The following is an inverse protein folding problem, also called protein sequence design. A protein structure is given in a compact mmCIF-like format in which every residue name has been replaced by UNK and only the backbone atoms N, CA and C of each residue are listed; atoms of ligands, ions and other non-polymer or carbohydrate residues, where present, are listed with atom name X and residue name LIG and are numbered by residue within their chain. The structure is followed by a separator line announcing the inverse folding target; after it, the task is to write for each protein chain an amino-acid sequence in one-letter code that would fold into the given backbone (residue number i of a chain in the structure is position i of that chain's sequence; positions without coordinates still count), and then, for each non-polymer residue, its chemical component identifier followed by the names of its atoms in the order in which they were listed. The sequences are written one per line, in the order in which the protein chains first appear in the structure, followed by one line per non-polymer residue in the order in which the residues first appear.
data_IF_501589327461
#
_entry.id   IF_501589327461
#
_cell.length_a   1.000
_cell.length_b   1.000
_cell.length_c   1.000
_cell.angle_alpha   90.00
_cell.angle_beta   90.00
_cell.angle_gamma   90.00
#
_symmetry.space_group_name_H-M   'P 1'
#
loop_
_entity.id
_entity.type
_entity.pdbx_description
1 polymer ?
#
# COMPACT_ATOMS: atom_id res chain seq x y z
N UNK A 1 12.03 2.62 32.13
CA UNK A 1 12.45 1.71 31.15
C UNK A 1 13.68 0.57 31.81
N UNK A 2 13.39 -0.44 32.38
CA UNK A 2 14.59 -0.94 32.73
C UNK A 2 14.71 -2.55 31.65
N UNK A 3 15.82 -2.56 31.03
CA UNK A 3 16.50 -3.50 30.23
C UNK A 3 17.05 -4.82 30.86
N UNK A 4 16.38 -5.03 31.93
CA UNK A 4 17.08 -6.46 32.53
C UNK A 4 16.52 -7.39 31.48
N UNK A 5 15.90 -7.71 30.96
CA UNK A 5 15.36 -8.76 30.30
C UNK A 5 16.77 -9.59 29.44
N UNK A 6 16.46 -10.94 29.87
CA UNK A 6 17.62 -11.28 28.90
C UNK A 6 17.10 -12.11 26.89
N UNK A 7 16.17 -10.41 26.87
CA UNK A 7 15.75 -10.80 25.41
C UNK A 7 15.59 -8.95 24.84
N UNK A 8 17.14 -8.63 24.42
CA UNK A 8 17.67 -7.48 24.11
C UNK A 8 19.46 -7.00 23.91
N UNK A 9 20.00 -7.63 23.07
CA UNK A 9 21.26 -6.93 23.54
C UNK A 9 21.47 -5.73 21.96
N UNK A 10 22.19 -4.65 22.28
CA UNK A 10 22.42 -3.38 21.63
C UNK A 10 23.17 -4.09 20.70
N UNK A 11 23.30 -3.99 19.29
CA UNK A 11 24.01 -4.74 18.29
C UNK A 11 25.37 -3.91 17.74
N UNK A 12 26.32 -3.12 18.40
CA UNK A 12 27.46 -2.38 17.84
C UNK A 12 28.32 -2.68 17.13
N UNK A 13 28.14 -3.84 16.20
CA UNK A 13 29.00 -4.51 15.98
C UNK A 13 28.71 -4.14 14.59
N UNK A 14 28.82 -3.45 13.25
CA UNK A 14 27.83 -2.92 11.98
C UNK A 14 27.82 -4.10 11.20
N UNK A 15 28.76 -5.24 10.91
CA UNK A 15 28.74 -6.43 10.53
C UNK A 15 27.78 -7.29 11.01
N UNK A 16 27.32 -7.69 12.14
CA UNK A 16 26.20 -8.00 12.98
C UNK A 16 24.96 -7.51 12.65
N UNK A 17 24.97 -6.15 13.00
CA UNK A 17 23.68 -5.56 12.67
C UNK A 17 23.40 -5.78 10.72
N UNK A 18 23.93 -5.45 9.67
CA UNK A 18 23.95 -5.78 8.48
C UNK A 18 23.18 -6.97 8.65
N UNK A 19 24.23 -8.26 9.09
CA UNK A 19 23.49 -9.67 8.80
C UNK A 19 21.96 -10.08 9.38
N UNK A 20 22.07 -9.62 10.95
CA UNK A 20 21.15 -9.25 11.89
C UNK A 20 19.63 -8.79 10.77
N UNK A 21 19.95 -7.58 10.44
CA UNK A 21 19.08 -6.92 9.02
C UNK A 21 18.53 -7.81 8.10
N UNK A 22 19.58 -8.61 7.31
CA UNK A 22 19.27 -9.53 6.45
C UNK A 22 18.19 -10.43 6.62
N UNK A 23 18.79 -11.46 8.06
CA UNK A 23 18.23 -12.63 8.36
C UNK A 23 16.52 -12.03 8.79
N UNK A 24 16.45 -10.76 9.56
CA UNK A 24 15.24 -10.52 9.86
C UNK A 24 14.15 -10.15 8.59
N UNK A 25 14.71 -10.06 7.66
CA UNK A 25 14.28 -9.17 6.27
C UNK A 25 13.47 -10.87 5.45
N UNK A 26 14.43 -11.38 5.86
CA UNK A 26 14.32 -12.96 5.50
C UNK A 26 13.12 -13.80 6.28
N UNK A 27 13.48 -13.38 7.41
CA UNK A 27 12.46 -13.97 8.27
C UNK A 27 10.88 -13.37 8.23
N UNK A 28 11.14 -12.22 7.76
CA UNK A 28 9.35 -11.61 7.65
C UNK A 28 8.96 -12.60 6.84
N UNK A 29 9.86 -12.37 4.93
CA UNK A 29 8.97 -13.23 3.69
C UNK A 29 8.96 -14.43 4.12
N UNK A 30 9.67 -15.03 5.11
CA UNK A 30 9.40 -16.67 5.77
C UNK A 30 8.01 -16.85 6.21
N UNK A 31 7.69 -15.95 7.06
CA UNK A 31 6.94 -15.95 8.29
C UNK A 31 4.96 -15.12 7.60
N UNK A 32 5.40 -15.00 6.38
CA UNK A 32 4.32 -14.40 5.26
C UNK A 32 3.73 -15.64 4.77
N UNK A 33 4.80 -16.40 3.86
CA UNK A 33 4.66 -17.87 3.60
C UNK A 33 4.09 -18.74 4.41
N UNK A 34 4.22 -18.86 5.75
CA UNK A 34 3.29 -19.93 6.61
C UNK A 34 2.12 -19.66 6.91
N UNK A 35 1.73 -18.20 6.71
CA UNK A 35 0.57 -17.96 6.80
C UNK A 35 -0.88 -18.71 5.94
N UNK A 36 -0.05 -18.65 4.70
CA UNK A 36 -0.75 -19.35 3.49
C UNK A 36 -0.62 -20.98 4.16
N UNK A 37 0.04 -21.38 4.68
CA UNK A 37 -0.27 -22.82 4.95
C UNK A 37 -1.36 -23.67 5.55
N UNK A 38 -1.87 -22.99 6.71
CA UNK A 38 -2.97 -23.90 7.05
C UNK A 38 -4.63 -22.95 6.48
N UNK A 39 -4.08 -22.78 5.19
CA UNK A 39 -5.38 -22.10 4.77
C UNK A 39 -6.05 -23.61 3.32
N UNK A 40 -6.21 -24.68 3.48
CA UNK A 40 -6.34 -25.39 3.09
C UNK A 40 -8.30 -25.66 3.02
N UNK A 41 -9.31 -25.52 2.63
CA UNK A 41 -10.13 -25.77 1.83
C UNK A 41 -10.94 -25.16 0.50
N UNK A 42 -11.04 -25.37 -0.49
CA UNK A 42 -11.85 -25.73 -1.32
C UNK A 42 -11.10 -24.89 -3.08
N UNK A 43 -11.86 -25.54 -3.99
CA UNK A 43 -11.31 -25.26 -5.38
C UNK A 43 -12.11 -24.21 -5.70
N UNK A 44 -12.65 -22.91 -4.79
CA UNK A 44 -13.18 -21.93 -5.43
C UNK A 44 -12.26 -20.53 -5.43
N UNK A 45 -11.99 -20.11 -6.46
CA UNK A 45 -10.47 -19.00 -6.35
C UNK A 45 -10.57 -18.00 -5.49
N UNK A 46 -9.84 -18.07 -4.47
CA UNK A 46 -9.36 -16.89 -3.50
C UNK A 46 -9.12 -15.53 -4.17
N UNK A 47 -9.33 -15.50 -5.33
CA UNK A 47 -9.10 -13.73 -5.80
C UNK A 47 -9.86 -13.23 -6.52
N UNK A 48 -11.25 -13.69 -6.58
CA UNK A 48 -12.40 -12.49 -6.30
C UNK A 48 -12.62 -12.05 -5.24
N UNK A 49 -12.31 -12.01 -4.21
CA UNK A 49 -13.32 -11.53 -2.75
C UNK A 49 -12.20 -10.37 -2.79
N UNK A 50 -10.85 -10.72 -2.80
CA UNK A 50 -10.14 -9.64 -2.07
C UNK A 50 -9.52 -8.58 -3.38
N UNK A 51 -10.27 -8.79 -4.48
CA UNK A 51 -9.99 -7.83 -5.35
C UNK A 51 -11.70 -6.93 -5.32
N UNK A 52 -12.20 -7.27 -4.57
CA UNK A 52 -13.49 -6.54 -4.45
C UNK A 52 -13.44 -5.67 -2.79
N UNK A 53 -12.95 -6.08 -2.10
CA UNK A 53 -12.93 -5.54 -0.63
C UNK A 53 -12.24 -3.85 -1.06
N UNK A 54 -11.27 -3.86 -1.35
CA UNK A 54 -10.89 -1.91 -1.38
C UNK A 54 -12.30 -1.42 -2.09
N UNK A 55 -13.55 -2.02 -2.98
CA UNK A 55 -14.35 -0.83 -3.45
C UNK A 55 -15.34 -0.51 -2.12
N UNK A 56 -15.63 -1.11 -1.02
CA UNK A 56 -15.84 -0.50 0.57
C UNK A 56 -15.32 0.01 1.17
N UNK A 57 -14.08 0.58 0.64
CA UNK A 57 -13.01 1.56 1.22
C UNK A 57 -13.45 2.81 1.05
N UNK A 58 -13.51 3.44 2.42
CA UNK A 58 -13.86 5.15 2.21
C UNK A 58 -12.90 5.83 1.72
N UNK A 59 -11.33 5.43 1.00
CA UNK A 59 -10.46 6.29 0.52
C UNK A 59 -10.62 5.95 -1.07
N UNK A 60 -11.38 4.49 -1.15
CA UNK A 60 -11.25 4.31 -2.89
C UNK A 60 -12.60 4.92 -3.37
N UNK A 61 -12.23 5.82 -4.59
CA UNK A 61 -13.78 6.98 -5.04
C UNK A 61 -14.25 5.82 -6.61
N UNK A 62 -13.41 5.01 -6.66
CA UNK A 62 -13.83 3.94 -7.95
C UNK A 62 -13.81 4.99 -9.24
N UNK A 63 -14.88 4.85 -10.20
CA UNK A 63 -14.56 5.08 -11.54
C UNK A 63 -14.58 6.56 -11.80
N UNK A 64 -14.06 7.33 -11.08
CA UNK A 64 -13.77 9.10 -11.18
C UNK A 64 -12.53 9.46 -12.38
N UNK A 65 -12.73 10.66 -12.72
CA UNK A 65 -11.75 11.15 -13.49
C UNK A 65 -10.51 11.63 -13.01
N UNK A 66 -9.72 12.04 -13.49
CA UNK A 66 -8.48 12.66 -12.78
C UNK A 66 -9.10 14.58 -12.31
N UNK A 67 -9.22 14.79 -13.01
CA UNK A 67 -10.01 16.36 -12.95
C UNK A 67 -10.58 16.10 -11.62
N UNK A 68 -12.07 15.16 -11.65
CA UNK A 68 -12.53 15.08 -10.74
C UNK A 68 -11.87 14.82 -9.37
N UNK A 69 -11.00 13.92 -9.33
CA UNK A 69 -10.30 13.57 -8.02
C UNK A 69 -9.50 14.93 -7.80
N UNK A 70 -9.05 15.70 -8.69
CA UNK A 70 -8.56 16.93 -8.49
C UNK A 70 -9.23 18.00 -7.68
N UNK A 71 -10.17 17.88 -8.33
CA UNK A 71 -11.66 19.01 -7.55
C UNK A 71 -11.72 18.71 -6.56
N UNK A 72 -11.69 17.07 -5.87
CA UNK A 72 -12.26 16.52 -4.94
C UNK A 72 -10.93 17.08 -4.00
N UNK A 73 -9.86 17.07 -4.13
CA UNK A 73 -8.64 17.47 -3.41
C UNK A 73 -8.77 18.74 -2.98
N UNK A 74 -9.12 19.62 -3.68
CA UNK A 74 -9.00 21.30 -4.49
C UNK A 74 -10.26 21.34 -2.91
N UNK A 75 -11.17 20.86 -3.15
CA UNK A 75 -12.11 21.44 -2.18
C UNK A 75 -12.05 20.83 -0.61
N UNK A 76 -11.73 19.73 -0.38
CA UNK A 76 -10.64 19.77 1.09
C UNK A 76 -9.82 20.21 1.30
N UNK A 77 -9.05 21.24 0.70
CA UNK A 77 -8.23 21.96 1.37
C UNK A 77 -7.02 21.86 1.27
N UNK A 78 -6.43 20.71 0.16
CA UNK A 78 -5.32 20.68 -0.03
C UNK A 78 -4.06 20.59 1.02
N UNK A 79 -4.66 19.81 1.94
CA UNK A 79 -3.56 19.24 2.71
C UNK A 79 -2.68 18.40 2.33
N UNK A 80 -1.82 18.59 2.88
CA UNK A 80 -0.21 17.52 2.63
C UNK A 80 -0.97 16.29 3.38
N UNK A 81 -0.86 15.23 2.65
CA UNK A 81 -1.07 13.68 3.16
C UNK A 81 -2.40 13.28 2.60
N UNK A 82 -3.08 14.37 2.12
CA UNK A 82 -4.67 14.17 1.62
C UNK A 82 -4.63 13.90 -0.02
N UNK A 83 -5.18 12.05 0.26
CA UNK A 83 -5.19 11.46 -0.64
C UNK A 83 -6.91 10.43 -0.84
N UNK A 84 -6.75 9.99 -2.26
CA UNK A 84 -7.89 9.16 -2.80
C UNK A 84 -6.98 8.45 -4.16
N UNK A 85 -7.95 6.81 -3.80
CA UNK A 85 -7.65 5.94 -4.88
C UNK A 85 -8.98 5.87 -6.19
N UNK A 86 -8.36 5.46 -6.79
CA UNK A 86 -9.81 5.37 -8.53
C UNK A 86 -9.04 4.64 -9.20
N UNK A 87 -10.42 3.76 -10.09
CA UNK A 87 -9.76 3.31 -11.43
C UNK A 87 -9.00 4.25 -12.15
N UNK A 88 -8.17 3.70 -13.28
CA UNK A 88 -7.20 4.30 -13.84
C UNK A 88 -8.35 4.58 -15.13
N UNK A 89 -8.51 5.57 -15.75
CA UNK A 89 -9.20 5.95 -17.25
C UNK A 89 -8.10 5.08 -18.64
N UNK A 90 -6.87 5.41 -18.13
CA UNK A 90 -6.04 4.88 -19.63
C UNK A 90 -5.96 3.29 -19.53
N UNK A 91 -5.81 2.33 -18.26
CA UNK A 91 -5.73 1.27 -18.23
C UNK A 91 -6.06 0.06 -17.07
N UNK A 92 -7.55 -0.46 -17.80
CA UNK A 92 -8.69 -1.18 -16.84
C UNK A 92 -8.28 -2.03 -16.08
N UNK A 93 -6.68 -2.39 -15.85
CA UNK A 93 -6.04 -3.39 -14.96
C UNK A 93 -5.03 -2.50 -14.08
N UNK A 94 -5.70 -0.79 -13.81
CA UNK A 94 -4.71 -0.22 -13.30
C UNK A 94 -5.55 0.38 -12.06
N UNK A 95 -4.95 1.42 -11.09
CA UNK A 95 -5.34 1.86 -9.98
C UNK A 95 -4.67 3.49 -9.78
N UNK A 96 -5.00 3.91 -9.65
CA UNK A 96 -4.66 5.98 -9.54
C UNK A 96 -4.71 6.06 -8.06
N UNK A 97 -3.37 6.45 -7.41
CA UNK A 97 -2.94 7.54 -6.00
C UNK A 97 -2.88 8.56 -6.28
N UNK A 98 -4.18 9.56 -6.00
CA UNK A 98 -3.77 10.70 -6.50
C UNK A 98 -3.77 11.72 -4.80
N UNK A 99 -2.60 12.06 -4.87
CA UNK A 99 -2.34 12.45 -3.29
C UNK A 99 -1.38 14.04 -3.48
N UNK A 100 -2.21 14.72 -2.35
CA UNK A 100 -1.74 16.28 -1.88
C UNK A 100 -0.09 16.26 -1.59
N UNK A 101 0.57 17.21 -1.72
CA UNK A 101 1.63 17.63 -0.97
C UNK A 101 1.96 18.58 -1.79
N UNK A 102 2.51 19.72 -0.02
CA UNK A 102 2.77 21.01 -0.66
C UNK A 102 2.15 21.59 -1.59
N UNK A 103 0.26 21.89 -1.50
CA UNK A 103 -0.38 22.63 -2.35
C UNK A 103 -0.60 21.66 -3.92
N UNK A 104 0.22 20.60 -4.18
CA UNK A 104 0.28 20.06 -5.39
C UNK A 104 -0.18 18.93 -5.26
N UNK A 105 -0.68 18.55 -6.33
CA UNK A 105 -1.94 17.12 -6.48
C UNK A 105 -0.87 16.45 -7.59
N UNK A 106 -0.68 15.25 -7.09
CA UNK A 106 0.44 14.20 -7.82
C UNK A 106 -0.47 13.38 -8.11
N UNK A 107 -0.52 12.60 -9.00
CA UNK A 107 -0.72 10.97 -9.52
C UNK A 107 0.17 9.91 -9.61
N UNK A 108 0.03 8.99 -8.79
CA UNK A 108 1.06 7.82 -9.09
C UNK A 108 0.12 6.59 -9.36
N UNK A 109 0.43 5.77 -10.28
CA UNK A 109 -0.09 4.93 -11.11
C UNK A 109 0.33 3.61 -10.40
N UNK A 110 -1.08 2.70 -9.85
CA UNK A 110 -0.66 1.35 -9.60
C UNK A 110 -0.71 0.06 -10.03
N UNK A 111 0.46 0.06 -10.58
CA UNK A 111 -0.04 -1.61 -11.81
C UNK A 111 0.15 -2.36 -11.24
N UNK A 112 -0.47 -3.63 -12.01
CA UNK A 112 -0.64 -5.02 -11.70
C UNK A 112 0.62 -5.75 -11.81
N UNK A 113 1.67 -6.11 -11.23
CA UNK A 113 2.62 -6.89 -11.72
C UNK A 113 2.44 -9.04 -11.32
N UNK A 114 3.27 -9.72 -11.98
CA UNK A 114 3.19 -11.06 -11.75
C UNK A 114 4.38 -11.55 -11.39
N UNK A 115 4.31 -12.62 -9.63
CA UNK A 115 5.04 -12.71 -9.25
C UNK A 115 4.98 -14.50 -9.37
N UNK A 116 5.45 -15.56 -9.66
CA UNK A 116 5.10 -16.73 -9.32
C UNK A 116 3.61 -17.25 -9.60
N UNK A 117 3.21 -16.42 -10.90
CA UNK A 117 1.79 -16.59 -11.20
C UNK A 117 0.44 -15.99 -10.15
N UNK A 118 1.45 -15.28 -8.64
CA UNK A 118 0.31 -14.58 -8.30
C UNK A 118 0.30 -13.07 -8.78
N UNK A 119 -1.03 -12.12 -8.79
CA UNK A 119 -0.83 -10.93 -9.18
C UNK A 119 -0.90 -10.21 -7.91
N UNK A 120 0.05 -9.21 -7.94
CA UNK A 120 0.16 -7.93 -6.84
C UNK A 120 0.23 -6.56 -7.89
N UNK A 121 0.58 -5.12 -6.86
CA UNK A 121 0.08 -4.30 -6.73
C UNK A 121 1.49 -3.35 -6.59
N UNK A 122 1.87 -2.48 -7.16
CA UNK A 122 3.07 -1.47 -7.18
C UNK A 122 2.84 -0.15 -7.65
N UNK A 123 3.48 0.46 -6.85
CA UNK A 123 3.98 2.09 -7.58
C UNK A 123 5.47 2.55 -7.64
N UNK A 124 5.79 1.58 -7.68
CA UNK A 124 7.39 1.25 -8.06
C UNK A 124 8.51 0.54 -8.89
N UNK A 125 7.50 0.13 -9.77
CA UNK A 125 8.12 -0.70 -11.04
C UNK A 125 8.04 -2.07 -10.03
N UNK A 126 7.89 -2.67 -9.07
CA UNK A 126 7.51 -3.83 -8.63
C UNK A 126 8.85 -3.98 -7.31
N UNK A 127 9.21 -3.25 -7.50
CA UNK A 127 10.17 -2.85 -6.01
C UNK A 127 9.74 -3.23 -4.51
N UNK A 128 8.61 -2.75 -4.40
CA UNK A 128 7.84 -2.58 -3.17
C UNK A 128 6.46 -3.08 -3.97
N UNK A 129 5.99 -4.83 -3.54
CA UNK A 129 4.68 -5.31 -3.99
C UNK A 129 4.05 -5.64 -2.78
N UNK A 130 2.25 -5.62 -3.27
CA UNK A 130 1.11 -5.56 -2.34
C UNK A 130 0.35 -6.40 -2.87
N UNK A 131 -0.34 -7.50 -2.40
CA UNK A 131 -1.09 -8.59 -2.80
C UNK A 131 -2.06 -7.96 -2.57
N UNK A 132 -3.13 -6.82 -2.18
CA UNK A 132 -4.27 -5.93 -2.71
C UNK A 132 -4.25 -4.42 -2.21
N UNK A 133 -5.14 -3.49 -2.47
CA UNK A 133 -5.09 -1.96 -2.69
C UNK A 133 -4.74 -1.51 -0.66
N UNK A 134 -5.28 -2.68 -0.02
CA UNK A 134 -5.70 -2.46 1.29
C UNK A 134 -3.88 -2.57 2.14
N UNK A 135 -3.37 -3.40 1.92
CA UNK A 135 -1.80 -3.71 1.56
C UNK A 135 -1.19 -2.41 1.63
N UNK A 136 -1.27 -1.92 0.68
CA UNK A 136 -0.96 -0.91 -0.47
C UNK A 136 -1.02 0.62 0.78
N UNK A 137 -2.64 0.49 0.81
CA UNK A 137 -2.54 1.88 1.57
C UNK A 137 -1.75 1.75 3.50
N UNK A 138 -2.24 1.07 3.59
CA UNK A 138 -1.36 0.58 5.45
C UNK A 138 -0.29 0.49 5.17
N UNK A 139 0.52 0.09 4.15
CA UNK A 139 2.10 0.91 4.32
C UNK A 139 1.98 2.04 3.72
N UNK A 140 1.75 2.92 3.14
CA UNK A 140 2.37 4.17 2.90
C UNK A 140 1.50 5.22 3.86
N UNK A 141 0.71 4.55 4.64
CA UNK A 141 0.29 5.78 5.96
C UNK A 141 1.37 5.70 7.27
N UNK A 142 2.10 4.39 6.82
CA UNK A 142 3.16 3.82 8.17
C UNK A 142 4.28 4.61 7.48
N UNK A 143 4.55 4.39 6.24
CA UNK A 143 5.88 4.44 5.44
C UNK A 143 5.68 5.64 4.03
N UNK A 144 6.62 6.79 3.76
CA UNK A 144 6.69 7.19 2.85
C UNK A 144 6.98 6.49 1.50
N UNK A 145 8.13 5.77 1.72
CA UNK A 145 8.71 4.63 0.27
C UNK A 145 8.65 6.32 -0.92
N UNK A 146 8.43 5.77 -1.81
CA UNK A 146 8.69 6.85 -3.19
C UNK A 146 7.69 7.77 -3.29
N UNK A 147 7.07 7.97 -2.43
CA UNK A 147 5.88 8.88 -2.29
C UNK A 147 6.12 10.32 -1.97
N UNK A 148 6.04 11.43 -2.26
CA UNK A 148 6.50 12.62 -1.36
C UNK A 148 6.72 13.37 -0.13
N UNK A 149 5.12 12.39 0.58
CA UNK A 149 4.59 12.02 1.89
C UNK A 149 3.79 10.58 2.29
N UNK A 150 3.84 10.54 3.16
CA UNK A 150 2.86 9.93 3.73
C UNK A 150 1.12 9.73 3.55
N UNK A 151 0.69 9.36 3.63
CA UNK A 151 -1.05 8.96 3.67
C UNK A 151 -1.22 9.29 4.82
N UNK A 152 -2.08 10.32 4.88
CA UNK A 152 -2.28 10.96 6.37
C UNK A 152 -4.21 10.98 6.48
N UNK A 153 -4.64 11.68 5.66
CA UNK A 153 -6.48 11.52 5.09
C UNK A 153 -6.90 11.37 4.19
N UNK A 154 -7.80 10.49 4.07
CA UNK A 154 -8.52 10.28 2.67
C UNK A 154 -9.48 10.89 2.49
N UNK A 155 -9.77 11.70 1.00
CA UNK A 155 -11.03 12.28 1.29
C UNK A 155 -12.28 11.28 1.10
N UNK A 156 -13.31 12.11 1.76
CA UNK A 156 -14.77 11.84 1.72
C UNK A 156 -15.28 11.91 0.35
N UNK A 157 -16.01 10.78 -0.03
CA UNK A 157 -16.93 10.59 -1.17
C UNK A 157 -18.59 11.80 -0.86
N UNK A 158 -18.09 12.68 -1.42
CA UNK A 158 -19.08 13.79 -1.56
C UNK A 158 -20.09 12.56 -3.07
N UNK A 159 -21.34 12.77 -2.05
CA UNK A 159 -22.33 12.12 -3.21
C UNK A 159 -23.21 13.20 -3.68
N UNK A 160 -23.00 13.39 -4.71
CA UNK A 160 -23.98 14.96 -5.50
C UNK A 160 -25.45 14.21 -5.62
#
# INVERSE_FOLDING_TARGET
MDFSGQTGRVIENPVEAQSAALEEGHAWRKRSTRMNILGSQSPLHPSTLSTVIHRTQHWFHGRISREESHRIIKQQGLVDGLFLLRDSQSNPKAFVLTLCHRQKIKNFQILPCEDDGQTFFSLDDGNTKFSDLIQLVDFYQLNKGVLPCRLKHHCIRVAL
#
